data_IF_668895538282
#
_entry.id   IF_668895538282
#
_cell.length_a   1.000
_cell.length_b   1.000
_cell.length_c   1.000
_cell.angle_alpha   90.00
_cell.angle_beta   90.00
_cell.angle_gamma   90.00
#
_symmetry.space_group_name_H-M   'P 1'
#
loop_
_entity.id
_entity.type
_entity.pdbx_description
1 polymer ?
#
# COMPACT_ATOMS: atom_id res chain seq x y z
N UNK A 1 -8.87 -79.59 35.81
CA UNK A 1 -9.10 -80.66 34.47
C UNK A 1 -9.08 -79.87 33.36
N UNK A 2 -8.18 -79.31 32.57
CA UNK A 2 -7.89 -79.68 31.35
C UNK A 2 -8.30 -78.31 30.16
N UNK A 3 -7.23 -78.00 29.72
CA UNK A 3 -7.10 -77.06 28.38
C UNK A 3 -7.38 -78.24 27.57
N UNK A 4 -7.98 -76.84 25.96
CA UNK A 4 -6.93 -76.78 24.81
C UNK A 4 -6.96 -75.82 24.06
N UNK A 5 -6.46 -75.24 23.67
CA UNK A 5 -5.45 -75.02 22.57
C UNK A 5 -6.33 -74.91 21.40
N UNK A 6 -5.60 -74.30 20.63
CA UNK A 6 -5.70 -73.67 19.32
C UNK A 6 -5.85 -74.69 18.13
N UNK A 7 -6.82 -74.88 17.32
CA UNK A 7 -6.94 -75.12 15.71
C UNK A 7 -6.74 -74.11 14.79
N UNK A 8 -5.97 -73.62 13.80
CA UNK A 8 -6.13 -72.72 12.67
C UNK A 8 -7.07 -73.68 11.62
N UNK A 9 -8.24 -72.94 10.78
CA UNK A 9 -8.65 -72.75 9.62
C UNK A 9 -8.16 -71.93 8.57
N UNK A 10 -7.55 -71.61 7.15
CA UNK A 10 -7.22 -71.45 6.64
C UNK A 10 -8.68 -71.20 5.61
N UNK A 11 -8.67 -69.88 5.44
CA UNK A 11 -9.99 -69.90 3.93
C UNK A 11 -8.96 -68.33 3.18
N UNK A 12 -8.43 -68.02 2.15
CA UNK A 12 -7.83 -67.58 1.60
C UNK A 12 -9.30 -67.19 0.33
N UNK A 13 -9.60 -65.48 0.71
CA UNK A 13 -10.31 -64.62 0.17
C UNK A 13 -9.41 -63.55 -0.13
N UNK A 14 -8.55 -63.75 -1.33
CA UNK A 14 -8.26 -62.09 -1.91
C UNK A 14 -9.41 -61.57 -2.82
N UNK A 15 -9.65 -60.29 -1.93
CA UNK A 15 -10.37 -59.46 -2.50
C UNK A 15 -9.22 -58.05 -2.44
N UNK A 16 -8.55 -58.10 -3.53
CA UNK A 16 -7.55 -56.95 -4.21
C UNK A 16 -8.23 -55.32 -3.93
N UNK A 17 -8.87 -54.48 -2.84
CA UNK A 17 -9.27 -53.37 -3.00
C UNK A 17 -7.73 -52.06 -3.12
N UNK A 18 -7.40 -51.98 -4.48
CA UNK A 18 -6.54 -50.80 -4.97
C UNK A 18 -7.37 -49.33 -4.35
N UNK A 19 -6.96 -49.04 -3.26
CA UNK A 19 -7.21 -47.46 -3.04
C UNK A 19 -5.53 -46.98 -3.86
N UNK A 20 -6.00 -46.59 -4.72
CA UNK A 20 -5.35 -45.53 -5.77
C UNK A 20 -5.63 -44.38 -5.30
N UNK A 21 -4.97 -43.86 -4.83
CA UNK A 21 -4.83 -42.01 -4.18
C UNK A 21 -5.30 -41.11 -6.03
N UNK A 22 -5.97 -40.32 -5.21
CA UNK A 22 -7.02 -39.42 -5.92
C UNK A 22 -6.59 -37.63 -5.56
N UNK A 23 -5.54 -37.67 -6.08
CA UNK A 23 -5.25 -36.01 -6.66
C UNK A 23 -6.37 -36.35 -8.09
N UNK A 24 -7.50 -35.82 -7.79
CA UNK A 24 -8.72 -35.28 -8.29
C UNK A 24 -8.36 -33.68 -9.07
N UNK A 25 -7.73 -33.08 -9.78
CA UNK A 25 -7.80 -31.73 -10.07
C UNK A 25 -8.98 -31.14 -10.52
N UNK A 26 -9.67 -30.15 -9.69
CA UNK A 26 -10.84 -29.95 -9.92
C UNK A 26 -11.26 -28.88 -11.28
N UNK A 27 -12.39 -29.33 -12.14
CA UNK A 27 -12.60 -28.62 -13.39
C UNK A 27 -12.79 -27.06 -13.32
N UNK A 28 -11.88 -26.83 -14.83
CA UNK A 28 -12.32 -24.79 -14.46
C UNK A 28 -13.35 -24.45 -14.29
N UNK A 29 -15.03 -25.24 -14.29
CA UNK A 29 -15.78 -25.07 -14.59
C UNK A 29 -16.59 -24.33 -13.27
N UNK A 30 -16.24 -25.52 -12.39
CA UNK A 30 -17.08 -25.10 -11.16
C UNK A 30 -15.90 -23.73 -10.33
N UNK A 31 -15.10 -23.84 -10.46
CA UNK A 31 -13.87 -22.21 -9.99
C UNK A 31 -14.78 -21.03 -10.01
N UNK A 32 -14.96 -21.20 -12.20
CA UNK A 32 -15.38 -20.07 -12.20
C UNK A 32 -16.74 -19.25 -11.87
N UNK A 33 -17.94 -20.05 -11.09
CA UNK A 33 -18.98 -19.40 -10.40
C UNK A 33 -19.20 -18.99 -8.83
N UNK A 34 -17.85 -18.96 -8.36
CA UNK A 34 -17.61 -18.70 -7.05
C UNK A 34 -16.86 -17.32 -6.70
N UNK A 35 -15.90 -17.39 -7.81
CA UNK A 35 -14.89 -16.02 -8.38
C UNK A 35 -15.73 -14.70 -8.94
N UNK A 36 -16.86 -14.74 -9.84
CA UNK A 36 -17.82 -13.98 -9.96
C UNK A 36 -18.40 -12.97 -8.94
N UNK A 37 -18.76 -13.73 -7.92
CA UNK A 37 -19.51 -13.37 -6.69
C UNK A 37 -18.82 -12.57 -5.44
N UNK A 38 -17.73 -13.14 -5.38
CA UNK A 38 -16.55 -12.26 -4.58
C UNK A 38 -15.47 -11.59 -5.27
N UNK A 39 -15.75 -11.29 -6.20
CA UNK A 39 -15.19 -9.56 -7.30
C UNK A 39 -15.71 -8.87 -7.31
N UNK A 40 -17.38 -9.06 -6.99
CA UNK A 40 -18.22 -7.74 -7.43
C UNK A 40 -18.60 -6.84 -6.32
N UNK A 41 -18.42 -7.92 -5.02
CA UNK A 41 -18.22 -7.01 -3.92
C UNK A 41 -17.20 -6.33 -3.23
N UNK A 42 -16.09 -6.92 -4.10
CA UNK A 42 -14.94 -5.99 -3.31
C UNK A 42 -14.53 -4.80 -4.40
N UNK A 43 -14.82 -5.00 -5.98
CA UNK A 43 -14.74 -3.60 -6.52
C UNK A 43 -15.28 -2.16 -6.43
N UNK A 44 -16.15 -2.65 -5.74
CA UNK A 44 -16.87 -1.11 -4.84
C UNK A 44 -16.38 -0.89 -3.90
N UNK A 45 -15.42 -1.39 -3.23
CA UNK A 45 -14.88 -0.14 -2.39
C UNK A 45 -13.23 0.77 -2.42
N UNK A 46 -12.33 -0.08 -3.29
CA UNK A 46 -11.56 0.33 -3.34
C UNK A 46 -11.49 1.63 -4.38
N UNK A 47 -12.69 2.13 -5.19
CA UNK A 47 -12.78 3.18 -6.27
C UNK A 47 -12.84 4.40 -5.53
N UNK A 48 -13.04 4.35 -4.68
CA UNK A 48 -13.98 5.80 -3.55
C UNK A 48 -12.89 6.64 -3.19
N UNK A 49 -11.68 6.66 -2.95
CA UNK A 49 -10.75 8.04 -2.34
C UNK A 49 -9.73 8.60 -3.93
N UNK A 50 -11.35 9.65 -4.46
CA UNK A 50 -10.48 10.37 -4.95
C UNK A 50 -9.51 12.00 -5.03
N UNK A 51 -8.33 11.73 -5.61
CA UNK A 51 -7.28 12.96 -5.04
C UNK A 51 -7.84 14.17 -4.68
N UNK A 52 -8.07 14.65 -3.34
CA UNK A 52 -8.13 15.79 -3.27
C UNK A 52 -8.11 17.06 -3.68
N UNK A 53 -6.36 16.92 -4.27
CA UNK A 53 -6.05 17.81 -5.09
C UNK A 53 -6.74 17.92 -6.29
N UNK A 54 -6.81 16.91 -7.09
CA UNK A 54 -7.68 17.12 -8.20
C UNK A 54 -9.23 17.42 -8.31
N UNK A 55 -9.87 16.94 -7.32
CA UNK A 55 -11.35 17.24 -7.23
C UNK A 55 -11.33 18.38 -6.29
N UNK A 56 -10.06 19.11 -6.11
CA UNK A 56 -10.94 20.79 -5.88
C UNK A 56 -10.03 21.38 -7.10
N UNK A 57 -9.39 20.97 -7.75
CA UNK A 57 -8.95 22.01 -8.86
C UNK A 57 -10.62 21.71 -10.09
N UNK A 58 -10.74 20.78 -10.15
CA UNK A 58 -12.39 20.78 -10.96
C UNK A 58 -13.50 21.15 -10.25
N UNK A 59 -13.36 21.40 -8.51
CA UNK A 59 -14.33 22.11 -7.93
C UNK A 59 -14.49 23.32 -8.27
N UNK A 60 -13.25 24.19 -8.84
CA UNK A 60 -13.38 25.38 -8.58
C UNK A 60 -13.32 25.93 -10.25
N UNK A 61 -13.39 24.98 -10.97
CA UNK A 61 -13.93 24.85 -12.21
C UNK A 61 -12.76 24.75 -13.25
N UNK A 62 -11.48 24.07 -12.42
CA UNK A 62 -10.78 24.12 -12.97
C UNK A 62 -10.32 23.04 -14.14
N UNK A 63 -9.89 23.22 -15.47
CA UNK A 63 -9.18 21.28 -16.16
C UNK A 63 -8.18 21.26 -15.34
N UNK A 64 -7.75 19.83 -15.14
CA UNK A 64 -7.04 18.57 -14.73
C UNK A 64 -5.98 18.11 -15.83
N UNK A 65 -4.87 18.86 -15.85
CA UNK A 65 -4.11 17.83 -17.26
C UNK A 65 -2.99 17.36 -16.09
N UNK A 66 -3.06 15.45 -16.55
CA UNK A 66 -1.90 14.81 -16.23
C UNK A 66 -0.40 14.85 -16.82
N UNK A 67 0.83 15.55 -16.43
CA UNK A 67 1.78 15.20 -17.20
C UNK A 67 2.73 14.00 -16.59
N UNK A 68 3.65 13.48 -17.42
CA UNK A 68 4.56 12.31 -16.99
C UNK A 68 6.03 13.28 -17.13
N UNK A 69 6.79 13.29 -16.06
CA UNK A 69 7.78 13.87 -15.90
C UNK A 69 8.75 12.57 -15.60
N UNK A 70 10.19 13.15 -15.37
CA UNK A 70 10.98 12.07 -15.13
C UNK A 70 11.35 11.78 -13.79
N UNK A 71 10.32 12.32 -13.00
CA UNK A 71 10.39 11.88 -11.43
C UNK A 71 9.04 11.64 -10.93
N UNK A 72 8.01 11.20 -11.86
CA UNK A 72 6.34 10.64 -11.56
C UNK A 72 5.64 11.56 -12.91
N UNK A 73 4.17 11.13 -12.24
CA UNK A 73 3.03 11.99 -13.31
C UNK A 73 3.00 13.52 -11.76
N UNK A 74 2.78 14.31 -12.65
CA UNK A 74 2.71 15.59 -11.85
C UNK A 74 0.51 16.31 -12.10
N UNK A 75 -0.16 16.40 -11.58
CA UNK A 75 -1.09 16.98 -11.75
C UNK A 75 -0.99 18.85 -12.08
N UNK A 76 -1.25 19.14 -12.78
CA UNK A 76 -1.62 20.57 -13.64
C UNK A 76 -2.96 21.17 -13.81
N UNK A 77 -3.60 22.16 -12.76
CA UNK A 77 -4.65 22.45 -12.93
C UNK A 77 -4.81 23.86 -13.89
N UNK A 78 -5.72 23.99 -14.85
CA UNK A 78 -5.79 24.74 -16.01
C UNK A 78 -6.89 25.89 -15.08
N UNK A 79 -6.88 26.87 -14.36
CA UNK A 79 -7.83 27.79 -13.81
C UNK A 79 -8.50 28.65 -14.76
N UNK A 80 -9.76 28.69 -14.49
CA UNK A 80 -10.79 29.84 -15.48
C UNK A 80 -10.18 30.75 -15.84
N UNK A 81 -8.98 31.44 -14.92
CA UNK A 81 -8.74 32.64 -15.09
C UNK A 81 -7.48 32.61 -15.89
N UNK A 82 -7.35 31.45 -16.64
CA UNK A 82 -6.02 31.44 -17.42
C UNK A 82 -4.32 30.60 -16.76
N UNK A 83 -4.33 31.26 -15.52
CA UNK A 83 -3.18 30.57 -14.38
C UNK A 83 -3.38 28.81 -14.56
N UNK A 84 -2.03 28.63 -14.63
CA UNK A 84 -1.72 26.90 -14.81
C UNK A 84 -0.97 27.05 -13.18
N UNK A 85 -1.25 26.02 -12.44
CA UNK A 85 -0.74 25.76 -11.25
C UNK A 85 -0.65 24.26 -10.70
N UNK A 86 0.39 23.72 -10.81
CA UNK A 86 0.42 22.57 -9.61
C UNK A 86 -0.71 21.84 -8.83
N UNK A 87 -1.24 20.81 -9.10
CA UNK A 87 -2.29 20.32 -7.91
C UNK A 87 -2.41 20.61 -6.78
N UNK A 88 -1.49 19.83 -6.09
CA UNK A 88 -1.31 19.99 -4.54
C UNK A 88 -0.69 21.18 -4.21
N UNK A 89 -0.07 22.42 -5.14
CA UNK A 89 0.54 23.64 -4.74
C UNK A 89 -0.96 24.52 -4.69
N UNK A 90 -1.80 24.20 -5.48
CA UNK A 90 -2.93 25.41 -5.56
C UNK A 90 -4.10 24.86 -4.41
N UNK A 91 -3.73 23.22 -4.46
CA UNK A 91 -4.72 22.43 -2.94
C UNK A 91 -4.19 23.22 -1.67
N UNK A 92 -3.12 23.30 -1.40
CA UNK A 92 -2.33 23.56 -0.24
C UNK A 92 -2.29 25.29 0.16
N UNK A 93 -2.56 25.93 -1.20
CA UNK A 93 -2.45 27.44 -0.95
C UNK A 93 -4.07 27.72 -0.47
N UNK A 94 -5.25 27.06 -0.76
CA UNK A 94 -6.38 26.90 -0.73
C UNK A 94 -6.47 26.68 0.35
N UNK A 95 -6.06 25.12 0.96
CA UNK A 95 -6.10 24.89 2.13
C UNK A 95 -4.40 25.08 2.80
N UNK A 96 -4.86 26.52 3.14
CA UNK A 96 -3.60 26.67 3.77
C UNK A 96 -3.93 26.34 5.56
N UNK A 97 -3.76 25.69 5.58
CA UNK A 97 -3.97 25.52 7.32
C UNK A 97 -3.19 26.42 8.05
N UNK A 98 -3.69 27.53 8.30
CA UNK A 98 -3.12 28.63 8.86
C UNK A 98 -2.70 28.03 10.10
N UNK A 99 -1.17 27.82 10.60
CA UNK A 99 -0.78 27.17 11.59
C UNK A 99 -1.23 28.04 13.00
N UNK A 100 -2.39 28.40 13.12
CA UNK A 100 -2.81 29.33 14.02
C UNK A 100 -3.82 28.58 15.05
N UNK A 101 -4.28 27.06 14.22
CA UNK A 101 -5.07 26.44 15.08
C UNK A 101 -4.62 24.61 15.38
N UNK A 102 -2.67 25.04 15.54
CA UNK A 102 -2.27 23.66 16.00
C UNK A 102 -2.57 23.39 17.66
N UNK A 103 -3.02 24.44 17.99
CA UNK A 103 -3.53 24.77 19.77
C UNK A 103 -4.16 23.29 19.78
N UNK A 104 -4.46 22.64 19.55
CA UNK A 104 -4.72 20.66 20.14
C UNK A 104 -3.74 19.67 19.75
N UNK A 105 -2.76 19.95 19.58
CA UNK A 105 -1.67 19.48 20.20
C UNK A 105 -0.75 20.12 20.48
N UNK A 106 -1.13 20.31 22.13
CA UNK A 106 -0.69 20.53 23.18
C UNK A 106 0.93 20.00 23.25
N UNK A 107 2.14 20.82 23.52
CA UNK A 107 3.31 19.77 23.04
C UNK A 107 3.36 18.94 24.61
N UNK A 108 4.38 17.80 24.40
CA UNK A 108 4.14 17.00 25.47
C UNK A 108 4.79 17.24 26.75
N UNK A 109 5.52 17.67 26.40
CA UNK A 109 6.88 18.00 27.49
C UNK A 109 6.06 19.60 28.42
N UNK A 110 5.49 20.65 27.63
CA UNK A 110 4.94 21.65 27.67
C UNK A 110 3.58 21.01 29.31
N UNK A 111 2.48 19.99 28.35
CA UNK A 111 2.28 19.58 29.01
C UNK A 111 2.48 18.47 30.19
N UNK A 112 3.55 17.77 30.03
CA UNK A 112 4.31 17.18 31.20
C UNK A 112 4.65 18.64 32.36
N UNK A 113 5.59 19.17 31.75
CA UNK A 113 5.53 20.40 32.92
C UNK A 113 4.61 21.06 33.55
N UNK A 114 3.59 21.12 33.29
CA UNK A 114 2.28 21.89 33.77
C UNK A 114 1.97 20.45 34.81
N UNK A 115 1.36 19.19 34.46
CA UNK A 115 0.70 18.57 35.10
C UNK A 115 1.68 18.59 36.13
N UNK A 116 3.25 18.54 36.40
CA UNK A 116 3.95 18.50 37.66
C UNK A 116 3.71 19.76 38.45
N UNK A 117 3.08 20.75 37.99
CA UNK A 117 2.65 21.83 38.81
C UNK A 117 3.73 22.67 38.63
N UNK A 118 4.37 22.45 37.36
CA UNK A 118 5.52 23.40 37.30
C UNK A 118 5.07 24.88 36.17
N UNK A 119 6.22 25.36 36.46
CA UNK A 119 5.42 26.60 35.21
C UNK A 119 6.41 26.96 34.14
N UNK A 120 6.25 27.16 32.68
CA UNK A 120 6.81 26.92 32.07
C UNK A 120 6.89 28.34 31.17
N UNK A 121 8.64 28.58 30.75
CA UNK A 121 8.73 29.68 30.43
C UNK A 121 8.71 29.38 28.58
N UNK A 122 7.56 29.78 27.98
CA UNK A 122 7.74 29.25 26.39
C UNK A 122 9.23 30.02 25.70
N UNK A 123 9.55 31.41 25.81
CA UNK A 123 10.33 31.82 25.00
C UNK A 123 11.68 30.79 25.32
N UNK A 124 11.95 30.35 26.45
CA UNK A 124 13.31 29.42 26.56
C UNK A 124 12.80 28.68 27.26
N UNK A 125 12.08 27.38 26.80
CA UNK A 125 11.74 26.41 27.29
C UNK A 125 12.00 25.99 28.39
N UNK A 126 12.55 26.38 29.49
CA UNK A 126 12.37 26.26 30.80
C UNK A 126 11.34 25.86 31.66
N UNK A 127 10.94 24.98 32.27
CA UNK A 127 10.45 24.55 33.69
C UNK A 127 10.92 24.63 34.73
N UNK A 128 9.97 25.30 35.51
CA UNK A 128 10.55 25.57 36.64
C UNK A 128 9.29 24.70 37.49
N UNK A 129 10.15 23.81 38.06
CA UNK A 129 8.90 23.10 39.27
C UNK A 129 9.07 23.19 40.73
N UNK A 130 7.58 22.85 41.26
CA UNK A 130 7.22 23.45 42.72
C UNK A 130 8.53 23.24 43.81
N UNK A 131 9.74 22.35 43.34
CA UNK A 131 10.86 21.66 44.17
C UNK A 131 12.27 23.06 43.61
N UNK A 132 11.71 24.33 42.78
CA UNK A 132 12.67 25.27 42.63
C UNK A 132 13.99 24.53 41.23
N UNK A 133 13.92 23.71 40.97
CA UNK A 133 14.58 22.84 40.04
C UNK A 133 13.99 23.62 38.15
N UNK A 134 14.78 24.47 38.32
CA UNK A 134 14.94 24.49 36.51
C UNK A 134 15.82 23.69 35.42
N UNK A 135 14.47 23.22 34.55
CA UNK A 135 15.13 22.24 33.59
C UNK A 135 14.33 22.71 32.32
N UNK A 136 15.14 22.46 31.09
CA UNK A 136 14.73 22.57 29.92
C UNK A 136 13.33 21.52 29.51
N UNK A 137 11.91 21.64 29.17
CA UNK A 137 11.05 20.94 29.37
C UNK A 137 11.09 19.73 28.50
N UNK A 138 11.47 19.61 27.47
CA UNK A 138 11.97 18.26 26.63
C UNK A 138 12.92 17.20 27.52
N UNK A 139 14.06 17.98 28.13
CA UNK A 139 15.07 16.87 29.07
C UNK A 139 14.15 16.52 30.17
N UNK A 140 12.97 17.54 31.08
CA UNK A 140 12.46 17.27 31.69
C UNK A 140 11.80 15.60 31.36
N UNK A 141 11.22 15.71 30.43
CA UNK A 141 10.08 15.16 30.31
C UNK A 141 11.07 13.50 29.66
N UNK A 142 11.96 13.63 28.91
CA UNK A 142 12.77 12.60 28.64
C UNK A 142 13.30 11.72 29.65
N UNK A 143 13.70 12.40 30.95
CA UNK A 143 14.44 11.96 32.17
C UNK A 143 13.13 11.41 33.03
N UNK A 144 11.84 11.80 32.69
CA UNK A 144 10.99 11.20 33.06
C UNK A 144 10.09 10.07 32.75
N UNK A 145 10.62 10.10 31.68
CA UNK A 145 9.74 9.18 30.26
C UNK A 145 11.08 8.11 29.39
N UNK A 146 11.74 8.25 30.43
CA UNK A 146 13.13 7.07 29.97
C UNK A 146 12.09 6.00 29.39
N UNK A 147 12.57 6.34 27.75
CA UNK A 147 12.27 5.23 27.01
C UNK A 147 12.87 3.96 26.82
N UNK A 148 11.66 2.95 27.93
CA UNK A 148 11.77 1.82 27.53
C UNK A 148 11.12 1.61 26.04
N UNK A 149 12.71 1.57 25.35
CA UNK A 149 12.37 1.63 23.83
C UNK A 149 10.80 1.07 23.77
N UNK A 150 9.96 1.29 23.39
CA UNK A 150 8.96 1.06 22.82
C UNK A 150 9.08 0.21 21.17
N UNK A 151 9.49 -1.00 21.38
CA UNK A 151 9.53 -1.86 19.84
C UNK A 151 7.97 -1.61 19.09
N UNK A 152 7.79 0.01 18.67
CA UNK A 152 6.42 0.15 17.77
C UNK A 152 7.13 0.86 16.62
N UNK A 153 8.27 -0.02 15.79
CA UNK A 153 8.24 0.30 14.62
C UNK A 153 8.75 -0.94 13.93
N UNK A 154 8.15 -0.67 12.57
CA UNK A 154 8.10 -2.38 11.80
C UNK A 154 9.52 -2.42 11.64
N UNK A 155 10.40 -3.70 12.37
CA UNK A 155 11.46 -3.83 11.93
C UNK A 155 12.30 -3.18 10.63
N UNK A 156 13.25 -2.96 10.48
CA UNK A 156 14.06 -2.57 9.20
C UNK A 156 14.51 -4.40 8.77
N UNK A 157 13.48 -3.70 7.36
CA UNK A 157 13.11 -5.37 7.07
C UNK A 157 15.12 -5.61 6.34
N UNK A 158 15.93 -5.23 6.20
CA UNK A 158 17.00 -5.10 6.00
C UNK A 158 18.05 -5.91 6.86
N UNK A 159 17.76 -5.57 8.42
CA UNK A 159 17.72 -5.56 9.70
C UNK A 159 17.75 -6.97 10.10
N UNK A 160 16.64 -7.39 9.93
CA UNK A 160 15.75 -8.44 10.06
C UNK A 160 16.52 -9.82 9.33
N UNK A 161 16.19 -9.37 7.81
CA UNK A 161 17.22 -10.00 7.24
C UNK A 161 17.89 -10.63 7.40
N UNK A 162 19.46 -9.39 7.67
CA UNK A 162 20.58 -9.97 8.46
C UNK A 162 20.26 -10.89 9.68
N UNK A 163 19.48 -10.91 10.27
CA UNK A 163 19.56 -12.04 11.41
C UNK A 163 18.39 -13.43 11.10
N UNK A 164 17.88 -12.88 9.94
CA UNK A 164 17.16 -14.29 9.58
C UNK A 164 17.96 -14.92 9.01
N UNK A 165 19.74 -14.76 8.32
CA UNK A 165 20.63 -15.53 7.84
C UNK A 165 21.32 -16.06 8.75
N UNK A 166 21.50 -15.67 9.84
CA UNK A 166 22.42 -15.63 11.08
C UNK A 166 23.54 -15.13 11.06
N UNK A 167 23.37 -13.93 10.47
CA UNK A 167 24.37 -12.41 10.49
C UNK A 167 24.31 -11.85 11.66
N UNK A 168 24.98 -11.20 11.95
CA UNK A 168 25.19 -10.61 13.18
C UNK A 168 25.52 -8.78 12.29
N UNK A 169 24.27 -8.10 13.06
CA UNK A 169 24.20 -6.67 12.39
C UNK A 169 24.96 -6.16 13.56
N UNK A 170 25.92 -5.12 13.28
CA UNK A 170 26.31 -3.85 13.58
C UNK A 170 25.43 -2.29 13.15
N UNK A 171 24.15 -2.42 14.39
CA UNK A 171 23.48 -1.28 13.67
C UNK A 171 23.57 0.51 13.49
N UNK A 172 24.88 0.47 14.42
CA UNK A 172 25.85 2.05 13.91
C UNK A 172 26.24 2.37 12.65
N UNK A 173 26.94 0.86 11.96
CA UNK A 173 27.72 1.00 11.03
C UNK A 173 26.44 0.61 9.87
N UNK A 174 25.29 -0.25 9.99
CA UNK A 174 24.52 -1.03 8.98
C UNK A 174 25.19 -2.35 8.12
N UNK A 175 26.63 -3.00 8.86
CA UNK A 175 27.31 -3.67 8.33
C UNK A 175 26.81 -5.27 9.15
N UNK A 176 26.11 -5.87 7.88
CA UNK A 176 25.72 -7.33 8.21
C UNK A 176 27.21 -8.22 8.29
N UNK A 177 27.94 -9.13 9.06
CA UNK A 177 28.70 -10.09 9.26
C UNK A 177 27.98 -11.88 8.64
N UNK A 178 27.97 -11.96 8.18
CA UNK A 178 27.95 -13.36 8.16
C UNK A 178 28.53 -14.47 8.85
N UNK A 179 27.75 -15.83 8.78
CA UNK A 179 28.53 -16.78 9.27
C UNK A 179 29.91 -17.53 8.47
N UNK A 180 29.73 -16.82 7.29
CA UNK A 180 31.17 -17.21 6.73
C UNK A 180 32.02 -16.16 6.98
N UNK A 181 32.26 -15.17 7.18
CA UNK A 181 32.60 -14.19 7.90
C UNK A 181 33.09 -13.25 6.78
N UNK A 182 31.95 -12.93 5.83
CA UNK A 182 31.78 -12.13 5.21
C UNK A 182 30.60 -10.87 5.28
N UNK A 183 31.39 -9.25 5.42
CA UNK A 183 30.93 -8.17 5.99
C UNK A 183 30.39 -7.18 4.77
N UNK A 184 29.02 -7.43 4.87
CA UNK A 184 28.41 -6.27 3.48
C UNK A 184 27.08 -5.34 4.52
N UNK A 185 26.89 -4.75 3.42
CA UNK A 185 26.18 -3.62 4.38
C UNK A 185 24.32 -4.21 3.95
N UNK A 186 23.76 -4.33 5.17
CA UNK A 186 22.23 -4.76 5.45
C UNK A 186 21.73 -4.84 4.21
N UNK A 187 21.14 -3.49 3.45
CA UNK A 187 20.37 -3.62 2.17
C UNK A 187 21.08 -4.19 1.26
N UNK A 188 22.62 -3.98 0.84
CA UNK A 188 23.20 -4.90 -0.14
C UNK A 188 22.99 -6.27 0.49
N UNK A 189 22.88 -6.88 1.31
CA UNK A 189 22.16 -7.84 1.50
C UNK A 189 20.61 -8.75 1.26
N UNK A 190 20.15 -7.57 1.27
CA UNK A 190 18.66 -7.77 1.30
C UNK A 190 18.59 -7.58 -0.17
N UNK A 191 19.03 -6.56 -0.95
CA UNK A 191 19.06 -6.65 -2.37
C UNK A 191 19.74 -7.66 -3.40
N UNK A 192 20.59 -8.12 -2.13
CA UNK A 192 20.83 -9.14 -3.42
C UNK A 192 20.57 -10.85 -3.13
N UNK A 193 20.01 -10.74 -2.07
CA UNK A 193 18.91 -12.05 -2.02
C UNK A 193 17.16 -12.22 -2.34
N UNK A 194 16.68 -10.82 -1.94
CA UNK A 194 15.56 -10.35 -2.72
C UNK A 194 15.57 -9.83 -4.20
N UNK A 195 16.66 -9.96 -4.79
CA UNK A 195 16.97 -9.62 -6.42
C UNK A 195 15.98 -10.41 -7.27
N UNK A 196 15.11 -11.38 -7.19
CA UNK A 196 14.29 -12.02 -7.63
C UNK A 196 12.78 -11.62 -7.63
N UNK A 197 12.77 -10.46 -7.49
CA UNK A 197 11.38 -9.76 -7.14
C UNK A 197 11.96 -8.02 -7.02
N UNK A 198 11.64 -7.64 -8.47
CA UNK A 198 11.09 -5.92 -8.48
C UNK A 198 10.46 -6.07 -7.99
N UNK A 199 10.26 -5.25 -6.67
CA UNK A 199 8.56 -4.52 -6.32
C UNK A 199 8.15 -3.93 -7.60
N UNK A 200 6.80 -4.43 -8.29
CA UNK A 200 6.13 -3.83 -9.16
C UNK A 200 5.75 -2.50 -7.91
N UNK A 201 6.46 -1.00 -7.77
CA UNK A 201 6.05 -0.08 -6.99
C UNK A 201 4.90 0.27 -7.90
N UNK A 202 3.66 0.23 -7.85
CA UNK A 202 2.92 0.91 -8.26
C UNK A 202 1.39 -0.15 -8.62
N UNK A 203 0.36 0.26 -8.32
CA UNK A 203 -0.81 -0.06 -8.51
C UNK A 203 -0.90 0.21 -10.43
N UNK A 204 -0.73 -1.46 -11.32
CA UNK A 204 -0.64 -1.05 -12.72
C UNK A 204 -1.60 -0.14 -13.22
N UNK A 205 -1.39 0.65 -14.13
CA UNK A 205 -2.49 1.82 -14.83
C UNK A 205 -3.32 0.64 -15.49
N UNK A 206 -4.49 1.21 -15.19
CA UNK A 206 -5.49 0.22 -15.72
C UNK A 206 -5.73 0.17 -17.21
N UNK A 207 -5.01 1.28 -17.69
CA UNK A 207 -5.42 1.39 -19.18
C UNK A 207 -4.12 0.51 -19.79
N UNK A 208 -3.14 0.87 -18.97
CA UNK A 208 -1.98 -0.64 -19.83
C UNK A 208 -2.63 -1.57 -19.44
N UNK A 209 -3.16 -2.02 -18.15
CA UNK A 209 -3.42 -3.59 -17.94
C UNK A 209 -4.77 -4.28 -19.29
N UNK A 210 -5.74 -3.13 -19.15
CA UNK A 210 -6.55 -3.37 -20.52
C UNK A 210 -5.96 -3.55 -21.84
N UNK A 211 -5.02 -2.88 -22.17
CA UNK A 211 -4.76 -3.01 -23.07
C UNK A 211 -4.00 -4.42 -23.67
N UNK A 212 -3.13 -5.26 -22.44
CA UNK A 212 -2.86 -6.65 -22.14
C UNK A 212 -3.93 -7.75 -22.25
N UNK A 213 -5.06 -7.37 -21.73
CA UNK A 213 -6.15 -7.69 -21.62
C UNK A 213 -7.04 -8.13 -22.69
N UNK A 214 -7.00 -7.55 -23.37
CA UNK A 214 -7.34 -7.18 -24.86
C UNK A 214 -6.55 -8.09 -25.72
N UNK A 215 -5.40 -8.90 -25.57
CA UNK A 215 -4.14 -9.31 -26.13
C UNK A 215 -3.68 -7.89 -27.00
N UNK A 216 -3.77 -7.25 -26.60
CA UNK A 216 -3.21 -5.71 -26.83
C UNK A 216 -1.66 -5.30 -27.07
N UNK A 217 -0.40 -5.11 -27.62
CA UNK A 217 0.74 -4.91 -27.14
C UNK A 217 1.16 -3.32 -27.20
N UNK A 218 1.39 -3.23 -26.15
CA UNK A 218 1.23 -2.03 -24.98
C UNK A 218 2.91 -1.21 -25.45
N UNK A 219 3.03 -0.43 -26.22
CA UNK A 219 3.97 0.61 -26.08
C UNK A 219 4.71 1.57 -25.08
N UNK A 220 5.18 1.13 -23.54
CA UNK A 220 5.22 1.84 -22.35
C UNK A 220 5.68 3.49 -22.71
N UNK A 221 6.81 3.48 -23.62
CA UNK A 221 7.36 4.82 -23.95
C UNK A 221 6.19 5.74 -24.60
N UNK A 222 5.72 5.16 -25.65
CA UNK A 222 4.42 6.24 -26.23
C UNK A 222 2.96 6.39 -25.65
N UNK A 223 2.72 5.33 -25.36
CA UNK A 223 1.16 5.20 -24.39
C UNK A 223 0.39 4.22 -25.57
N UNK A 224 0.93 4.23 -26.79
CA UNK A 224 0.10 3.47 -27.66
C UNK A 224 -0.26 2.03 -27.92
N UNK A 225 -1.21 1.47 -27.36
CA UNK A 225 -1.66 0.08 -27.78
C UNK A 225 -2.17 -0.42 -28.92
N UNK A 226 -1.58 -1.75 -29.52
CA UNK A 226 -1.64 -2.21 -30.90
C UNK A 226 -2.25 -3.41 -30.75
N UNK A 227 -3.56 -3.91 -30.87
CA UNK A 227 -4.58 -4.19 -30.83
C UNK A 227 -4.16 -5.97 -32.03
N UNK A 228 -4.61 -6.84 -31.56
CA UNK A 228 -4.72 -8.16 -32.56
C UNK A 228 -4.79 -8.21 -34.02
N UNK A 229 -5.90 -7.00 -34.61
CA UNK A 229 -6.16 -6.67 -35.60
C UNK A 229 -5.13 -5.72 -36.16
N UNK A 230 -4.20 -5.29 -35.59
CA UNK A 230 -3.17 -4.05 -36.07
C UNK A 230 -3.62 -3.01 -36.00
N UNK A 231 -4.58 -2.51 -35.17
CA UNK A 231 -4.70 -1.65 -34.61
C UNK A 231 -4.29 -0.74 -33.57
N UNK A 232 -3.49 0.15 -34.06
CA UNK A 232 -3.01 1.35 -33.06
C UNK A 232 -3.70 2.43 -32.37
N UNK A 233 -3.80 2.58 -31.23
CA UNK A 233 -4.93 3.64 -30.30
C UNK A 233 -3.94 4.02 -29.35
N UNK A 234 -3.89 5.20 -28.54
CA UNK A 234 -3.67 5.47 -27.35
C UNK A 234 -4.50 4.87 -26.12
N UNK A 235 -4.01 3.80 -25.22
CA UNK A 235 -4.00 3.11 -24.16
C UNK A 235 -5.39 3.62 -23.37
N UNK A 236 -5.25 4.78 -23.23
CA UNK A 236 -6.76 5.44 -22.38
C UNK A 236 -7.76 5.99 -23.25
N UNK A 237 -7.89 6.35 -24.84
CA UNK A 237 -8.56 6.21 -25.64
C UNK A 237 -9.77 5.26 -25.40
N UNK A 238 -8.34 3.35 -25.69
CA UNK A 238 -8.98 2.35 -25.48
C UNK A 238 -9.68 1.98 -24.60
N UNK A 239 -9.24 2.70 -23.30
CA UNK A 239 -10.02 1.65 -21.79
C UNK A 239 -11.24 2.70 -21.92
N UNK A 240 -10.84 4.08 -22.30
CA UNK A 240 -12.41 5.23 -22.36
C UNK A 240 -13.43 4.44 -22.56
N UNK A 241 -12.98 4.20 -24.20
CA UNK A 241 -14.04 3.37 -25.52
C UNK A 241 -14.72 2.32 -24.37
N UNK A 242 -13.85 1.23 -24.32
CA UNK A 242 -14.48 0.10 -23.73
C UNK A 242 -15.29 0.04 -22.34
N UNK A 243 -15.33 0.89 -21.54
CA UNK A 243 -15.29 1.56 -20.09
C UNK A 243 -16.66 2.45 -20.37
N UNK A 244 -16.94 3.07 -21.24
CA UNK A 244 -18.36 3.91 -21.02
C UNK A 244 -18.99 3.59 -20.72
N UNK A 245 -19.32 3.36 -19.78
CA UNK A 245 -21.14 3.45 -18.84
C UNK A 245 -22.17 3.77 -20.10
N UNK A 246 -23.21 3.18 -19.80
CA UNK A 246 -24.53 3.23 -21.06
C UNK A 246 -24.90 4.41 -20.48
N UNK A 247 -25.17 6.25 -21.13
CA UNK A 247 -25.43 7.05 -21.10
C UNK A 247 -26.17 7.22 -22.38
N UNK A 248 -26.97 6.92 -23.19
CA UNK A 248 -28.08 7.20 -24.19
C UNK A 248 -29.17 5.94 -23.80
N UNK A 249 -29.62 5.78 -23.49
CA UNK A 249 -31.41 5.41 -23.73
C UNK A 249 -32.11 5.77 -22.51
N UNK A 250 -32.00 7.51 -22.62
CA UNK A 250 -33.59 7.93 -21.72
C UNK A 250 -35.02 8.51 -22.57
N UNK A 251 -34.94 7.81 -24.00
CA UNK A 251 -35.85 8.51 -24.38
C UNK A 251 -37.25 8.61 -24.32
N UNK A 252 -37.78 9.85 -23.74
CA UNK A 252 -38.28 10.52 -23.21
C UNK A 252 -39.68 10.47 -23.69
N UNK A 253 -40.49 9.92 -22.97
CA UNK A 253 -42.35 9.83 -23.76
C UNK A 253 -43.02 11.03 -23.72
N UNK A 254 -43.20 11.35 -25.07
CA UNK A 254 -44.10 12.26 -25.21
C UNK A 254 -45.34 11.84 -25.49
N UNK A 255 -46.49 12.20 -24.32
CA UNK A 255 -47.93 11.62 -24.83
C UNK A 255 -48.25 13.07 -25.89
N UNK A 256 -48.93 12.50 -27.18
CA UNK A 256 -49.78 13.13 -27.83
C UNK A 256 -50.92 13.16 -27.36
N UNK A 257 -51.89 14.33 -27.52
CA UNK A 257 -53.22 15.15 -27.07
C UNK A 257 -54.13 13.82 -27.33
#
# INVERSE_FOLDING_TARGET
>A
MIKPASIALLIASALILSACNQDKPATPEETQAFTEKVVEAAVDTVVTLANPASEYCISIGGELEIKTETDGQVGICHLPSGEQIEEWSLYRKANKQEVTKAVDMVNPAAAYCESLQGKLDLPTGVCTLPSGEAIEHWELFKRDHQQAKPQIGIANPASVYCESVDGKLDLPTGVCTLPNGKALDQWELLKRDHQQAKPQIGIANPASVYCESVDGKLDLPTGVCTLPNGKALDQWELFKRDHKRVESSSDVTKPTS
#
